data_IF_659789694568
#
_entry.id   IF_659789694568
#
_cell.length_a   1.000
_cell.length_b   1.000
_cell.length_c   1.000
_cell.angle_alpha   90.00
_cell.angle_beta   90.00
_cell.angle_gamma   90.00
#
_symmetry.space_group_name_H-M   'P 1'
#
loop_
_entity.id
_entity.type
_entity.pdbx_description
1 polymer ?
#
# COMPACT_ATOMS: atom_id res chain seq x y z
N UNK A 1 30.68 2.65 -4.38
CA UNK A 1 30.14 3.37 -3.34
C UNK A 1 28.65 2.23 -2.81
N UNK A 2 28.08 2.09 -1.63
CA UNK A 2 26.99 1.57 -1.23
C UNK A 2 25.72 2.47 -1.64
N UNK A 3 24.93 2.06 -2.22
CA UNK A 3 23.77 2.66 -2.35
C UNK A 3 23.14 3.96 -1.04
N UNK A 4 22.44 4.70 -1.10
CA UNK A 4 22.24 5.76 -0.27
C UNK A 4 20.84 4.84 0.89
N UNK A 5 21.32 5.11 2.09
CA UNK A 5 20.33 4.22 2.73
C UNK A 5 18.60 4.57 2.94
N UNK A 6 17.79 4.59 2.94
CA UNK A 6 16.18 4.78 2.86
C UNK A 6 15.84 6.43 3.36
N UNK A 7 16.05 6.92 4.46
CA UNK A 7 16.07 7.77 5.63
C UNK A 7 17.26 9.04 3.99
N UNK A 8 18.06 8.94 3.57
CA UNK A 8 19.04 9.88 3.14
C UNK A 8 18.52 10.21 1.18
N UNK A 9 17.43 8.89 0.86
CA UNK A 9 17.22 9.07 0.02
C UNK A 9 15.65 9.88 -0.27
N UNK A 10 15.17 9.87 0.82
CA UNK A 10 13.50 10.52 1.38
C UNK A 10 14.57 12.19 1.47
N UNK A 11 15.40 12.17 2.24
CA UNK A 11 15.55 13.98 2.94
C UNK A 11 16.32 14.65 1.35
N UNK A 12 16.78 13.66 0.36
CA UNK A 12 17.28 14.16 -0.91
C UNK A 12 16.30 14.36 -1.83
N UNK A 13 15.05 13.67 -1.67
CA UNK A 13 14.32 13.80 -3.05
C UNK A 13 13.32 15.33 -2.63
N UNK A 14 13.23 15.74 -4.05
CA UNK A 14 12.16 17.24 -3.82
C UNK A 14 10.47 16.51 -3.56
N UNK A 15 9.78 17.46 -2.79
CA UNK A 15 8.91 17.02 -1.69
C UNK A 15 7.83 18.43 -2.21
N UNK A 16 6.32 18.09 -2.64
CA UNK A 16 5.42 19.08 -2.31
C UNK A 16 4.46 18.46 -1.71
N UNK A 17 4.02 19.12 -0.54
CA UNK A 17 2.84 18.76 0.10
C UNK A 17 2.04 19.59 0.25
N UNK A 18 0.45 19.00 0.36
CA UNK A 18 -0.80 19.17 0.37
C UNK A 18 -1.41 18.82 1.66
N UNK A 19 -2.33 19.41 2.52
CA UNK A 19 -3.27 19.51 3.04
C UNK A 19 -4.61 19.72 3.03
N UNK A 20 -5.88 18.85 2.69
CA UNK A 20 -6.65 18.37 1.76
C UNK A 20 -7.82 17.65 2.58
N UNK A 21 -9.06 18.02 2.84
CA UNK A 21 -10.01 16.75 3.36
C UNK A 21 -9.91 16.00 4.73
N UNK A 22 -8.85 16.63 5.61
CA UNK A 22 -8.53 16.16 6.90
C UNK A 22 -7.07 14.93 6.26
N UNK A 23 -6.29 15.11 5.17
CA UNK A 23 -5.32 14.11 4.59
C UNK A 23 -4.56 15.36 4.02
N UNK A 24 -3.06 14.52 4.71
CA UNK A 24 -1.56 15.07 4.36
C UNK A 24 -1.47 14.65 3.27
N UNK A 25 -1.00 15.03 1.99
CA UNK A 25 -0.77 14.72 0.50
C UNK A 25 0.99 14.82 0.56
N UNK A 26 1.79 13.84 0.13
CA UNK A 26 3.25 14.14 -0.20
C UNK A 26 3.52 13.21 -1.27
N UNK A 27 3.66 14.55 -2.20
CA UNK A 27 4.59 13.70 -3.48
C UNK A 27 6.16 14.09 -3.18
N UNK A 28 7.08 13.01 -3.63
CA UNK A 28 8.05 12.68 -3.80
C UNK A 28 8.66 12.67 -5.16
N UNK A 29 9.58 13.40 -5.23
CA UNK A 29 10.47 13.15 -6.59
C UNK A 29 12.01 12.63 -6.46
N UNK A 30 12.55 11.42 -6.80
CA UNK A 30 13.96 10.99 -6.22
C UNK A 30 14.83 11.54 -7.61
N UNK A 31 15.99 11.40 -7.01
CA UNK A 31 17.15 11.88 -7.78
C UNK A 31 17.46 10.32 -9.06
N UNK A 32 16.96 9.93 -8.59
CA UNK A 32 16.58 8.00 -9.78
C UNK A 32 15.50 8.92 -10.93
N UNK A 33 14.66 9.93 -10.47
CA UNK A 33 13.65 10.28 -11.37
C UNK A 33 12.54 9.56 -10.87
N UNK A 34 12.36 8.49 -10.08
CA UNK A 34 11.18 7.69 -9.45
C UNK A 34 10.14 8.51 -8.87
N UNK A 35 9.02 8.48 -8.79
CA UNK A 35 8.07 9.13 -7.87
C UNK A 35 7.47 8.75 -7.06
N UNK A 36 7.12 8.86 -5.72
CA UNK A 36 6.60 8.54 -4.89
C UNK A 36 4.95 9.32 -4.15
N UNK A 37 4.16 9.07 -4.13
CA UNK A 37 2.55 9.76 -3.49
C UNK A 37 2.69 8.96 -2.09
N UNK A 38 2.54 10.05 -1.21
CA UNK A 38 1.71 9.01 0.33
C UNK A 38 0.81 10.15 0.64
N UNK A 39 -0.04 9.27 1.23
CA UNK A 39 -1.60 9.81 1.72
C UNK A 39 -1.54 9.38 3.42
N UNK A 40 -1.65 10.55 4.44
CA UNK A 40 -1.40 10.37 5.47
C UNK A 40 -3.53 10.29 5.96
N UNK A 41 -3.85 9.90 7.35
CA UNK A 41 -4.78 10.68 8.09
C UNK A 41 -4.10 11.47 8.74
N UNK A 42 -5.03 12.73 9.05
CA UNK A 42 -3.97 13.45 9.70
C UNK A 42 -4.75 13.15 11.56
N UNK A 43 -5.39 12.56 11.58
CA UNK A 43 -5.97 12.09 12.78
C UNK A 43 -5.20 11.04 13.35
N UNK A 44 -5.20 10.19 12.18
CA UNK A 44 -4.57 9.13 13.28
C UNK A 44 -3.04 8.83 12.97
N UNK A 45 -2.77 9.39 11.99
CA UNK A 45 -1.46 9.57 11.35
C UNK A 45 -1.08 8.18 10.74
N UNK A 46 -2.08 7.26 10.27
CA UNK A 46 -2.26 5.95 9.18
C UNK A 46 -1.88 6.56 8.38
N UNK A 47 -0.81 5.69 7.14
CA UNK A 47 -0.17 5.89 6.38
C UNK A 47 -1.92 5.00 5.25
N UNK A 48 -2.73 5.88 4.58
CA UNK A 48 -3.75 5.91 3.83
C UNK A 48 -3.47 4.95 2.39
N UNK A 49 -2.46 5.79 2.09
CA UNK A 49 -2.08 5.46 0.23
C UNK A 49 -0.30 5.55 0.01
N UNK A 50 0.14 4.83 -0.47
CA UNK A 50 1.28 4.82 -1.23
C UNK A 50 1.70 4.70 -2.11
N UNK A 51 1.51 4.77 -3.47
CA UNK A 51 1.62 4.60 -4.62
C UNK A 51 3.48 4.78 -5.78
N UNK A 52 3.58 4.33 -6.61
CA UNK A 52 5.11 4.44 -7.50
C UNK A 52 4.48 4.79 -8.72
N UNK A 53 5.63 5.81 -9.36
CA UNK A 53 6.03 5.48 -10.83
C UNK A 53 7.02 5.93 -10.99
N UNK A 54 7.63 5.50 -12.07
CA UNK A 54 8.78 5.71 -12.93
C UNK A 54 8.56 6.40 -14.34
N UNK A 55 9.80 6.59 -15.09
CA UNK A 55 10.00 7.04 -16.17
C UNK A 55 10.15 5.84 -16.69
N UNK A 56 9.19 6.08 -18.06
CA UNK A 56 9.96 4.63 -19.18
C UNK A 56 11.12 5.21 -19.80
N UNK A 57 11.53 4.34 -20.71
CA UNK A 57 12.90 4.48 -21.70
C UNK A 57 12.66 5.92 -22.57
N UNK A 58 11.62 6.16 -22.80
CA UNK A 58 11.16 7.25 -23.59
C UNK A 58 10.64 8.03 -23.52
N UNK A 59 10.99 8.43 -22.02
CA UNK A 59 10.75 9.58 -20.77
C UNK A 59 9.27 9.54 -20.88
N UNK A 60 8.21 8.83 -21.02
CA UNK A 60 7.13 9.15 -20.71
C UNK A 60 6.88 8.36 -18.95
N UNK A 61 5.66 8.70 -17.98
CA UNK A 61 6.05 8.20 -16.65
C UNK A 61 4.99 7.17 -17.50
N UNK A 62 5.01 6.04 -16.51
CA UNK A 62 4.51 4.93 -15.81
C UNK A 62 2.90 4.89 -15.18
N UNK A 63 2.15 4.44 -15.08
CA UNK A 63 0.90 4.21 -14.34
C UNK A 63 1.31 3.90 -12.97
N UNK A 64 0.65 4.72 -11.95
CA UNK A 64 1.31 4.32 -10.83
C UNK A 64 0.86 3.17 -10.41
N UNK A 65 1.51 2.30 -9.26
CA UNK A 65 1.66 1.09 -8.90
C UNK A 65 1.36 1.19 -7.62
N UNK A 66 0.81 1.01 -6.62
CA UNK A 66 -0.20 0.98 -5.33
C UNK A 66 0.92 -0.09 -4.62
N UNK A 67 1.67 0.60 -3.48
CA UNK A 67 2.11 -0.48 -2.63
C UNK A 67 1.31 -0.15 -1.36
N UNK A 68 0.97 0.66 -0.70
CA UNK A 68 0.26 0.53 0.61
C UNK A 68 -1.03 1.52 0.02
N UNK A 69 -2.01 0.56 0.98
CA UNK A 69 -3.82 0.92 0.61
C UNK A 69 -4.32 0.21 -0.46
N UNK A 70 -5.56 0.48 -0.61
CA UNK A 70 -6.45 -0.02 -1.29
C UNK A 70 -6.21 0.02 -3.28
N UNK A 71 -5.54 -1.07 -3.89
CA UNK A 71 -5.68 -0.70 -5.46
C UNK A 71 -6.70 0.38 -5.47
N UNK A 72 -6.56 1.79 -6.57
CA UNK A 72 -7.61 2.60 -7.23
C UNK A 72 -8.60 1.71 -8.04
N UNK A 73 -9.78 1.15 -7.75
CA UNK A 73 -10.80 1.00 -8.03
C UNK A 73 -10.54 1.46 -10.19
N UNK A 74 -10.41 0.62 -10.67
CA UNK A 74 -10.33 0.66 -12.10
C UNK A 74 -10.87 1.34 -12.43
N UNK A 75 -12.08 1.95 -12.18
CA UNK A 75 -13.16 2.60 -12.42
C UNK A 75 -12.84 3.81 -13.36
N UNK A 76 -11.36 4.38 -13.24
CA UNK A 76 -11.16 5.63 -13.43
C UNK A 76 -10.29 5.71 -14.93
N UNK A 77 -10.17 4.36 -15.20
CA UNK A 77 -9.01 4.26 -16.06
C UNK A 77 -8.59 2.65 -17.04
N UNK A 78 -9.09 3.00 -17.93
CA UNK A 78 -8.93 1.05 -18.78
C UNK A 78 -9.97 0.42 -18.91
N UNK A 79 -10.79 0.32 -19.61
CA UNK A 79 -11.92 -0.89 -19.94
C UNK A 79 -11.42 -2.39 -19.87
N UNK A 80 -10.34 -2.39 -19.94
CA UNK A 80 -9.21 -3.27 -20.60
C UNK A 80 -9.30 -4.46 -19.22
N UNK A 81 -9.68 -3.85 -18.03
CA UNK A 81 -8.85 -4.52 -16.99
C UNK A 81 -10.07 -5.61 -16.40
N UNK A 82 -11.40 -5.67 -16.85
CA UNK A 82 -12.23 -6.12 -16.75
C UNK A 82 -12.92 -7.26 -16.83
N UNK A 83 -12.07 -7.74 -18.32
CA UNK A 83 -11.92 -9.09 -18.48
C UNK A 83 -12.34 -10.48 -17.55
N UNK A 84 -11.03 -10.64 -16.23
CA UNK A 84 -10.69 -11.32 -15.43
C UNK A 84 -10.45 -10.51 -14.18
N UNK A 85 -11.68 -10.41 -13.33
CA UNK A 85 -11.65 -9.92 -11.47
C UNK A 85 -12.04 -11.21 -10.56
N UNK A 86 -11.02 -10.87 -9.73
CA UNK A 86 -11.00 -11.54 -8.32
C UNK A 86 -12.54 -11.37 -7.41
N UNK A 87 -12.89 -12.93 -6.94
CA UNK A 87 -14.48 -12.64 -6.64
C UNK A 87 -14.23 -11.21 -5.70
N UNK A 88 -15.23 -10.82 -5.98
CA UNK A 88 -15.50 -9.70 -4.34
C UNK A 88 -15.41 -10.19 -3.20
N UNK A 89 -16.23 -11.88 -3.24
CA UNK A 89 -15.96 -11.89 -1.49
C UNK A 89 -14.79 -12.54 -0.96
N UNK A 90 -14.00 -12.46 -2.60
CA UNK A 90 -12.19 -12.99 -1.83
C UNK A 90 -11.96 -12.01 -0.71
N UNK A 91 -11.04 -12.69 0.25
CA UNK A 91 -10.47 -11.72 1.72
C UNK A 91 -9.22 -10.92 0.84
N UNK A 92 -9.52 -9.82 1.15
CA UNK A 92 -8.51 -8.32 0.65
C UNK A 92 -7.78 -8.25 1.90
N UNK A 93 -6.63 -8.17 1.64
CA UNK A 93 -5.30 -8.30 2.79
C UNK A 93 -4.40 -6.38 2.37
N UNK A 94 -5.03 -5.66 3.12
CA UNK A 94 -4.28 -4.68 2.75
C UNK A 94 -3.44 -4.35 4.24
N UNK A 95 -2.33 -3.21 3.35
CA UNK A 95 -1.66 -2.56 4.70
C UNK A 95 -1.92 -1.17 5.11
N UNK A 96 -1.69 -0.54 6.42
CA UNK A 96 -1.97 0.47 7.12
C UNK A 96 -0.93 0.95 8.04
N UNK A 97 0.04 1.33 7.87
CA UNK A 97 0.51 1.63 8.77
C UNK A 97 0.99 2.52 9.55
N UNK A 98 0.90 2.70 10.86
CA UNK A 98 1.28 4.10 11.43
C UNK A 98 2.99 4.18 11.72
N UNK A 99 3.34 5.26 12.28
CA UNK A 99 5.01 5.78 12.56
C UNK A 99 5.50 5.00 13.16
N UNK A 100 4.83 4.10 14.53
CA UNK A 100 4.82 3.32 15.45
C UNK A 100 4.79 1.46 15.43
N UNK A 101 4.02 1.05 14.36
CA UNK A 101 3.34 -0.17 13.81
C UNK A 101 2.85 -0.38 12.57
N UNK A 102 3.96 -1.68 12.24
CA UNK A 102 2.60 -1.79 10.92
C UNK A 102 1.72 -2.87 11.17
N UNK A 103 0.60 -2.54 10.26
CA UNK A 103 -0.73 -2.91 10.54
C UNK A 103 -1.38 -3.36 9.01
N UNK A 104 -2.09 -4.47 9.27
CA UNK A 104 -3.08 -5.00 7.81
C UNK A 104 -4.12 -5.00 8.36
N UNK A 105 -5.17 -4.91 7.00
CA UNK A 105 -6.69 -4.79 7.32
C UNK A 105 -7.23 -6.02 6.36
N UNK A 106 -7.45 -7.17 7.04
CA UNK A 106 -8.28 -8.17 6.08
C UNK A 106 -9.80 -7.82 6.09
N UNK A 107 -10.47 -7.59 4.92
CA UNK A 107 -11.61 -7.56 4.61
C UNK A 107 -12.26 -8.59 4.00
N UNK A 108 -13.80 -8.35 3.60
CA UNK A 108 -14.68 -9.99 2.97
C UNK A 108 -13.80 -11.30 3.62
N UNK A 109 -13.58 -11.01 4.87
CA UNK A 109 -13.37 -12.57 5.78
C UNK A 109 -14.86 -13.48 5.97
N UNK A 110 -14.93 -14.74 5.19
CA UNK A 110 -16.28 -15.08 5.21
C UNK A 110 -16.98 -15.84 6.48
N UNK A 111 -16.23 -15.32 7.50
CA UNK A 111 -17.15 -15.97 8.85
C UNK A 111 -16.55 -14.87 9.78
N UNK A 112 -16.92 -14.74 11.10
CA UNK A 112 -17.13 -13.72 11.99
C UNK A 112 -15.39 -14.40 12.52
N UNK A 113 -14.98 -13.09 13.30
CA UNK A 113 -13.83 -12.63 13.73
C UNK A 113 -13.29 -14.22 14.62
N UNK A 114 -13.94 -14.37 15.72
CA UNK A 114 -13.89 -15.52 16.56
C UNK A 114 -13.39 -17.13 15.74
N UNK A 115 -13.87 -17.05 14.45
CA UNK A 115 -13.82 -18.10 13.78
C UNK A 115 -11.77 -18.35 13.38
N UNK A 116 -11.36 -17.49 13.11
CA UNK A 116 -9.71 -16.61 13.11
C UNK A 116 -8.93 -17.07 14.44
N UNK A 117 -8.02 -17.36 14.73
CA UNK A 117 -6.84 -17.75 15.25
C UNK A 117 -5.63 -17.25 14.61
N UNK A 118 -5.02 -15.99 14.85
CA UNK A 118 -3.69 -15.32 14.48
C UNK A 118 -2.23 -16.30 15.40
N UNK A 119 -1.12 -16.71 14.40
CA UNK A 119 -0.35 -17.24 14.77
C UNK A 119 1.32 -17.01 14.43
N UNK A 120 2.42 -16.60 15.38
CA UNK A 120 3.41 -15.93 14.86
C UNK A 120 4.14 -17.75 14.62
N UNK A 121 4.88 -17.53 13.02
CA UNK A 121 5.35 -18.90 12.71
C UNK A 121 6.84 -18.60 12.92
N UNK A 122 8.08 -18.73 13.73
CA UNK A 122 9.25 -17.97 13.71
C UNK A 122 10.74 -18.10 12.83
N UNK A 123 9.72 -19.28 12.72
CA UNK A 123 11.11 -20.23 11.85
C UNK A 123 10.85 -19.71 9.84
N UNK A 124 9.74 -19.78 9.60
CA UNK A 124 8.98 -19.18 7.93
C UNK A 124 9.17 -17.73 8.26
N UNK A 125 9.33 -17.05 9.58
CA UNK A 125 8.87 -15.47 9.59
C UNK A 125 8.10 -15.08 9.00
N UNK A 126 6.71 -15.45 9.14
CA UNK A 126 5.47 -15.30 9.34
C UNK A 126 4.50 -15.18 9.72
N UNK A 127 3.61 -14.28 9.65
CA UNK A 127 2.47 -14.22 10.50
C UNK A 127 1.37 -15.33 9.93
N UNK A 128 0.50 -16.33 10.74
CA UNK A 128 -0.25 -16.85 10.16
C UNK A 128 -1.59 -16.62 10.87
N UNK A 129 -2.70 -16.78 9.48
CA UNK A 129 -4.09 -16.55 10.17
C UNK A 129 -4.70 -17.65 9.54
N UNK A 130 -5.35 -18.77 10.34
CA UNK A 130 -5.82 -19.78 9.85
C UNK A 130 -7.42 -19.81 10.42
N UNK A 131 -8.55 -20.31 9.83
CA UNK A 131 -9.82 -20.92 10.76
C UNK A 131 -9.79 -21.92 11.65
N UNK A 132 -10.60 -22.15 12.79
CA UNK A 132 -10.32 -23.37 13.97
C UNK A 132 -11.36 -24.02 13.03
N UNK A 133 -11.93 -23.80 12.08
CA UNK A 133 -12.88 -24.94 11.77
C UNK A 133 -12.24 -25.91 10.49
N UNK A 134 -12.32 -27.04 11.44
CA UNK A 134 -11.43 -28.41 10.55
C UNK A 134 -12.61 -28.87 9.44
N UNK A 135 -13.00 -28.42 9.04
CA UNK A 135 -13.85 -28.79 7.43
C UNK A 135 -13.30 -29.42 6.70
#
# INVERSE_FOLDING_TARGET
MAAPSWPERLRAASKTALVQDGKRKIHYLFEDGKEMADEYDLQSGQLLSRKWREKNTLGGSTKWQVEVGEPTSPLMGTLESELIKESSSNPIFTRKDTLSSFQWRIRNLPYPKEVYSVSLEKEQRCCVIRTTNKK
#
